data_IF_281283936124
#
_entry.id   IF_281283936124
#
_cell.length_a   1.000
_cell.length_b   1.000
_cell.length_c   1.000
_cell.angle_alpha   90.00
_cell.angle_beta   90.00
_cell.angle_gamma   90.00
#
_symmetry.space_group_name_H-M   'P 1'
#
loop_
_entity.id
_entity.type
_entity.pdbx_description
1 polymer ?
#
# COMPACT_ATOMS: atom_id res chain seq x y z
N UNK A 1 -11.13 9.30 -15.89
CA UNK A 1 -11.04 9.19 -14.51
C UNK A 1 -9.46 7.63 -14.36
N UNK A 2 -8.43 8.40 -13.78
CA UNK A 2 -7.87 7.20 -13.53
C UNK A 2 -8.11 6.49 -12.55
N UNK A 3 -7.72 5.49 -12.05
CA UNK A 3 -8.64 4.53 -10.53
C UNK A 3 -7.01 5.17 -9.52
N UNK A 4 -8.51 5.15 -8.65
CA UNK A 4 -8.14 5.70 -7.35
C UNK A 4 -6.72 5.28 -6.43
N UNK A 5 -6.58 3.37 -6.69
CA UNK A 5 -5.68 2.61 -6.32
C UNK A 5 -6.11 1.62 -7.60
N UNK A 6 -5.24 0.74 -7.46
CA UNK A 6 -5.08 -0.32 -8.44
C UNK A 6 -3.89 -1.20 -7.65
N UNK A 7 -4.17 -2.65 -7.45
CA UNK A 7 -3.17 -3.66 -6.83
C UNK A 7 -2.60 -4.30 -7.87
N UNK A 8 -1.67 -5.02 -8.07
CA UNK A 8 -0.87 -5.67 -9.06
C UNK A 8 -0.39 -7.03 -8.26
N UNK A 9 0.05 -8.15 -9.13
CA UNK A 9 1.08 -9.00 -8.80
C UNK A 9 2.35 -9.19 -9.43
N UNK A 10 3.35 -9.04 -8.43
CA UNK A 10 4.77 -9.00 -9.10
C UNK A 10 4.88 -10.73 -9.28
N UNK A 11 5.58 -11.15 -10.24
CA UNK A 11 6.17 -12.33 -10.40
C UNK A 11 6.44 -12.95 -9.03
N UNK A 12 7.52 -12.58 -8.29
CA UNK A 12 8.06 -13.01 -7.21
C UNK A 12 6.86 -13.59 -5.83
N UNK A 13 5.52 -12.73 -6.64
CA UNK A 13 4.41 -12.80 -5.59
C UNK A 13 4.05 -11.85 -4.66
N UNK A 14 5.15 -10.27 -4.84
CA UNK A 14 4.92 -9.41 -3.90
C UNK A 14 3.55 -8.61 -4.72
N UNK A 15 2.71 -8.26 -3.99
CA UNK A 15 1.95 -7.21 -3.90
C UNK A 15 2.02 -5.77 -4.45
N UNK A 16 2.17 -4.84 -5.70
CA UNK A 16 2.27 -3.61 -6.05
C UNK A 16 1.13 -2.94 -5.75
N UNK A 17 1.28 -2.10 -5.32
CA UNK A 17 0.31 -0.53 -4.83
C UNK A 17 0.50 0.53 -6.07
N UNK A 18 -0.52 1.03 -6.86
CA UNK A 18 -0.15 1.55 -7.92
C UNK A 18 -1.56 3.03 -7.57
N UNK A 19 -1.63 4.38 -8.07
CA UNK A 19 -2.14 5.03 -8.33
C UNK A 19 -1.77 6.85 -7.63
N UNK A 20 -2.77 7.37 -8.51
CA UNK A 20 -2.27 8.62 -7.76
C UNK A 20 -2.53 9.27 -6.22
N UNK A 21 -3.64 8.92 -5.89
CA UNK A 21 -3.77 9.68 -4.68
C UNK A 21 -2.82 8.31 -3.61
N UNK A 22 -2.33 7.38 -3.60
CA UNK A 22 -1.70 6.31 -2.47
C UNK A 22 0.02 7.14 -2.73
N UNK A 23 0.31 7.11 -4.49
CA UNK A 23 1.51 7.77 -4.50
C UNK A 23 1.71 8.98 -3.87
N UNK A 24 0.98 10.24 -4.12
CA UNK A 24 0.70 11.62 -3.22
C UNK A 24 0.95 11.59 -1.94
N UNK A 25 0.05 10.26 -1.14
CA UNK A 25 0.12 10.17 0.33
C UNK A 25 1.76 9.73 0.71
N UNK A 26 1.94 8.66 -0.27
CA UNK A 26 3.47 8.15 -0.18
C UNK A 26 4.57 9.41 0.12
N UNK A 27 4.79 10.18 -0.90
CA UNK A 27 5.20 11.45 -1.34
C UNK A 27 4.98 12.72 -0.21
N UNK A 28 4.43 12.61 0.64
CA UNK A 28 3.98 13.31 1.79
C UNK A 28 4.25 12.64 3.06
N UNK A 29 4.23 10.95 2.99
CA UNK A 29 4.66 10.62 4.61
C UNK A 29 5.74 10.69 4.50
N UNK A 30 6.45 10.89 5.65
CA UNK A 30 7.86 10.89 6.10
C UNK A 30 7.83 10.06 6.72
N UNK A 31 8.30 9.10 6.07
CA UNK A 31 8.36 7.30 6.64
C UNK A 31 9.74 7.46 6.88
N UNK A 32 10.88 8.14 7.58
CA UNK A 32 11.66 8.37 8.04
C UNK A 32 11.58 8.30 9.58
N UNK A 33 10.74 8.54 9.76
CA UNK A 33 10.07 8.97 11.29
C UNK A 33 8.63 8.07 11.75
N UNK A 34 8.81 7.29 12.72
CA UNK A 34 7.70 6.17 12.88
C UNK A 34 6.62 6.57 13.27
N UNK A 35 6.27 7.64 13.47
CA UNK A 35 5.09 9.08 13.33
C UNK A 35 4.46 8.90 12.01
N UNK A 36 5.43 9.23 11.09
CA UNK A 36 4.86 9.26 9.73
C UNK A 36 4.68 8.30 9.06
N UNK A 37 5.20 6.68 9.47
CA UNK A 37 4.66 5.73 8.72
C UNK A 37 3.21 5.09 9.20
N UNK A 38 3.21 5.46 10.33
CA UNK A 38 2.00 4.78 11.57
C UNK A 38 0.60 6.08 10.68
N UNK A 39 1.33 7.01 10.51
CA UNK A 39 0.04 8.09 9.73
C UNK A 39 -0.28 7.74 8.84
N UNK A 40 0.78 6.94 7.97
CA UNK A 40 0.75 6.95 6.16
C UNK A 40 -0.11 5.64 6.35
N UNK A 41 0.33 4.74 7.48
CA UNK A 41 -0.36 3.06 7.12
C UNK A 41 -2.24 3.46 7.98
N UNK A 42 -2.37 4.52 8.61
CA UNK A 42 -3.64 5.01 8.56
C UNK A 42 -4.47 5.46 7.74
N UNK A 43 -3.80 6.20 6.51
CA UNK A 43 -4.26 6.71 5.22
C UNK A 43 -4.79 5.32 4.39
N UNK A 44 -3.61 4.60 4.07
CA UNK A 44 -4.24 3.68 3.52
C UNK A 44 -5.36 2.78 3.75
N UNK A 45 -5.22 2.39 4.88
CA UNK A 45 -6.55 1.69 5.63
C UNK A 45 -7.97 2.70 5.57
N UNK A 46 -7.99 3.96 5.55
CA UNK A 46 -8.80 4.73 5.25
C UNK A 46 -9.25 5.40 3.52
N UNK A 47 -7.89 4.70 2.61
CA UNK A 47 -8.32 4.55 0.97
C UNK A 47 -8.81 2.93 0.62
N UNK A 48 -8.68 2.17 1.60
CA UNK A 48 -9.75 0.79 0.92
C UNK A 48 -8.38 0.03 0.70
N UNK A 49 -7.37 0.12 1.08
CA UNK A 49 -5.72 -0.54 0.77
C UNK A 49 -6.36 -2.17 1.06
N UNK A 50 -6.65 -1.96 2.31
CA UNK A 50 -6.91 -3.71 2.90
C UNK A 50 -7.62 -4.76 2.39
N UNK A 51 -8.73 -3.40 1.74
CA UNK A 51 -9.86 -4.35 1.08
C UNK A 51 -9.25 -5.12 -0.50
N UNK A 52 -8.56 -4.17 -1.22
CA UNK A 52 -8.40 -4.04 -2.20
C UNK A 52 -6.88 -5.15 -2.16
N UNK A 53 -5.99 -5.06 -1.10
CA UNK A 53 -5.50 -5.94 -1.09
C UNK A 53 -5.95 -7.75 -0.40
N UNK A 54 -7.10 -7.36 -0.25
CA UNK A 54 -7.63 -8.67 0.66
C UNK A 54 -8.74 -9.22 -0.71
N UNK A 55 -9.53 -8.15 -1.75
CA UNK A 55 -9.91 -8.50 -3.12
C UNK A 55 -8.53 -9.28 -4.29
N UNK A 56 -7.71 -8.73 -4.01
CA UNK A 56 -6.65 -9.72 -5.07
C UNK A 56 -5.84 -10.65 -4.16
N UNK A 57 -6.12 -10.99 -3.17
CA UNK A 57 -5.82 -12.64 -2.45
C UNK A 57 -4.76 -12.32 -1.67
N UNK A 58 -4.36 -11.30 -1.15
CA UNK A 58 -3.13 -11.01 -0.39
C UNK A 58 -3.84 -11.72 1.15
N UNK A 59 -2.89 -12.11 1.30
CA UNK A 59 -2.73 -12.65 3.00
C UNK A 59 -1.96 -12.09 4.15
N UNK A 60 -2.16 -12.30 5.82
CA UNK A 60 -1.62 -11.86 6.74
C UNK A 60 0.32 -12.49 5.93
N UNK A 61 1.26 -11.59 5.89
CA UNK A 61 2.81 -12.57 5.87
C UNK A 61 3.38 -12.04 4.18
N UNK A 62 2.17 -11.80 3.22
CA UNK A 62 2.70 -11.50 2.18
C UNK A 62 3.25 -9.92 2.33
N UNK A 63 3.76 -9.90 1.10
CA UNK A 63 5.08 -8.27 0.96
C UNK A 63 3.98 -7.41 -0.15
N UNK A 64 4.15 -6.59 0.42
CA UNK A 64 3.33 -5.41 -0.95
C UNK A 64 4.12 -4.18 -0.87
N UNK A 65 4.43 -3.61 -2.24
CA UNK A 65 5.53 -2.96 -2.47
C UNK A 65 4.42 -1.25 -2.76
N UNK A 66 4.46 -0.09 -2.40
CA UNK A 66 4.36 0.85 -2.65
C UNK A 66 5.62 1.60 -3.59
N UNK A 67 5.71 2.32 -4.58
CA UNK A 67 6.97 2.82 -5.53
C UNK A 67 8.10 2.09 -4.68
N UNK A 68 8.69 2.78 -3.92
CA UNK A 68 10.47 2.18 -3.39
C UNK A 68 10.19 1.56 -1.95
N UNK A 69 9.01 1.52 -1.14
CA UNK A 69 9.01 0.96 0.11
C UNK A 69 7.98 -0.51 0.13
N UNK A 70 8.67 -1.42 0.82
CA UNK A 70 8.15 -2.43 0.97
C UNK A 70 8.14 -2.86 2.14
N UNK A 71 6.89 -3.70 2.33
CA UNK A 71 6.40 -3.82 3.76
C UNK A 71 5.39 -5.25 4.00
N UNK A 72 5.34 -5.82 4.73
CA UNK A 72 4.51 -6.89 5.04
C UNK A 72 3.29 -6.60 5.15
N UNK A 73 2.26 -7.28 4.77
CA UNK A 73 0.54 -7.17 4.80
C UNK A 73 0.44 -8.03 6.34
N UNK A 74 -0.40 -7.01 7.09
CA UNK A 74 -0.65 -7.62 8.59
C UNK A 74 -2.57 -7.34 8.80
N UNK A 75 -3.31 -8.15 8.45
CA UNK A 75 -4.70 -8.42 8.84
C UNK A 75 -4.87 -8.39 10.19
#
# INVERSE_FOLDING_TARGET
PEPALKVTRDSDGTFVLTGDKIERAFKMANLDHEDGAMRFARQLRSMGVDDALRDAGAESGDLVAIDDFTFEFVE
#
